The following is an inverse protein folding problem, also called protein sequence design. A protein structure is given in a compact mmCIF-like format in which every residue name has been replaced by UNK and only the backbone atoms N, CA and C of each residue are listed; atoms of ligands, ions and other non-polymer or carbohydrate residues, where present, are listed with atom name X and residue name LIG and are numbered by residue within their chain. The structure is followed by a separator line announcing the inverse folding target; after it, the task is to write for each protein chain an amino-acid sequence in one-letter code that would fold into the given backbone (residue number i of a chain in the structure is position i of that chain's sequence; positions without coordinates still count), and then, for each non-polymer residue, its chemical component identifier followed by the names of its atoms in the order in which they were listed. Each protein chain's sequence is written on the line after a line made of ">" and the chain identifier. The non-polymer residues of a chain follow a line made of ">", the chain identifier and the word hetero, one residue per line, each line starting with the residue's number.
data_IF_665139552115
#
_entry.id   IF_665139552115
#
_cell.length_a   1.000
_cell.length_b   1.000
_cell.length_c   1.000
_cell.angle_alpha   90.00
_cell.angle_beta   90.00
_cell.angle_gamma   90.00
#
_symmetry.space_group_name_H-M   'P 1'
#
loop_
_entity.id
_entity.type
_entity.pdbx_description
1 polymer ?
#
# COMPACT_ATOMS: atom_id res chain seq x y z
N UNK A 1 0.81 -12.13 -26.49
CA UNK A 1 1.04 -10.98 -25.96
C UNK A 1 1.61 -11.18 -24.53
N UNK A 2 2.41 -11.46 -24.14
CA UNK A 2 3.24 -11.28 -22.41
C UNK A 2 2.34 -9.99 -21.87
N UNK A 3 1.86 -10.36 -20.62
CA UNK A 3 1.11 -9.53 -19.83
C UNK A 3 1.99 -8.64 -19.21
N UNK A 4 1.97 -7.13 -19.29
CA UNK A 4 2.87 -5.63 -18.90
C UNK A 4 2.28 -6.06 -17.35
N UNK A 5 3.15 -6.37 -16.34
CA UNK A 5 3.18 -6.15 -15.38
C UNK A 5 3.34 -4.73 -14.81
N UNK A 6 2.19 -4.19 -13.52
CA UNK A 6 2.69 -2.74 -13.31
C UNK A 6 2.63 -2.45 -11.78
N UNK A 7 2.84 -1.30 -10.53
CA UNK A 7 3.05 -1.36 -9.84
C UNK A 7 1.56 -0.16 -9.72
N UNK A 8 0.87 -0.12 -8.84
CA UNK A 8 -0.19 0.77 -8.49
C UNK A 8 -0.22 1.62 -7.32
N UNK A 9 0.10 2.57 -7.20
CA UNK A 9 -0.46 3.50 -5.32
C UNK A 9 -1.98 3.77 -5.32
N UNK A 10 -2.53 3.13 -4.42
CA UNK A 10 -3.98 4.26 -4.51
C UNK A 10 -3.95 4.61 -3.04
N UNK A 11 -4.08 5.42 -2.95
CA UNK A 11 -3.90 7.04 -1.41
C UNK A 11 -5.46 7.49 -1.80
N UNK A 12 -5.41 7.60 -0.85
CA UNK A 12 -7.04 8.55 -0.20
C UNK A 12 -7.60 8.84 1.34
N UNK A 13 -8.20 9.71 1.68
CA UNK A 13 -8.52 9.83 2.91
C UNK A 13 -9.55 8.62 3.36
N UNK A 14 -10.27 8.65 4.50
CA UNK A 14 -11.01 7.44 4.64
C UNK A 14 -12.32 7.75 4.26
N UNK A 15 -12.94 6.65 3.99
CA UNK A 15 -14.24 6.95 2.87
C UNK A 15 -14.43 7.47 1.45
N UNK A 16 -13.07 7.74 1.52
CA UNK A 16 -12.93 8.43 -0.01
C UNK A 16 -12.69 7.31 -1.20
N UNK A 17 -13.04 5.95 -0.96
CA UNK A 17 -13.73 4.95 -2.08
C UNK A 17 -12.42 4.26 -2.64
N UNK A 18 -11.57 4.49 -2.25
CA UNK A 18 -10.20 3.39 -2.81
C UNK A 18 -9.95 2.38 -2.56
N UNK A 19 -10.79 1.65 -1.56
CA UNK A 19 -10.66 0.37 -1.27
C UNK A 19 -11.40 -0.06 -2.62
N UNK A 20 -12.76 0.07 -2.65
CA UNK A 20 -13.45 -0.44 -3.59
C UNK A 20 -12.83 0.24 -5.51
N UNK A 21 -12.15 1.40 -5.43
CA UNK A 21 -11.39 1.84 -6.43
C UNK A 21 -10.74 0.54 -6.90
N UNK A 22 -9.47 -0.25 -6.06
CA UNK A 22 -8.49 -0.66 -6.04
C UNK A 22 -8.82 -2.53 -6.42
N UNK A 23 -10.16 -2.73 -5.54
CA UNK A 23 -10.79 -4.09 -6.36
C UNK A 23 -11.39 -4.26 -7.40
N UNK A 24 -11.85 -2.87 -7.73
CA UNK A 24 -12.38 -2.63 -9.10
C UNK A 24 -11.17 -2.99 -10.37
N UNK A 25 -10.34 -2.40 -10.15
CA UNK A 25 -8.90 -2.10 -11.06
C UNK A 25 -8.28 -4.09 -10.92
N UNK A 26 -8.05 -4.92 -9.69
CA UNK A 26 -7.57 -5.66 -9.84
C UNK A 26 -8.49 -6.81 -10.28
N UNK A 27 -9.84 -6.61 -10.51
CA UNK A 27 -10.83 -7.62 -11.04
C UNK A 27 -11.08 -7.38 -12.35
N UNK A 28 -10.53 -6.03 -13.13
CA UNK A 28 -10.23 -5.95 -14.32
C UNK A 28 -9.64 -6.63 -15.35
N UNK A 29 -8.36 -7.35 -13.79
CA UNK A 29 -7.22 -7.82 -14.95
C UNK A 29 -7.35 -9.79 -15.00
N UNK A 30 -6.97 -10.15 -15.65
CA UNK A 30 -7.01 -11.52 -16.22
C UNK A 30 -5.91 -11.89 -15.23
N UNK A 31 -6.19 -13.50 -14.29
CA UNK A 31 -5.18 -14.48 -13.83
C UNK A 31 -5.72 -14.27 -12.46
N UNK A 32 -4.72 -15.03 -11.40
CA UNK A 32 -5.16 -15.44 -10.12
C UNK A 32 -4.76 -14.12 -8.94
N UNK A 33 -6.13 -13.74 -8.21
CA UNK A 33 -5.63 -12.87 -7.66
C UNK A 33 -5.03 -13.17 -6.44
N UNK A 34 -4.56 -12.38 -5.76
CA UNK A 34 -3.92 -12.80 -4.16
C UNK A 34 -3.97 -11.56 -3.44
N UNK A 35 -5.26 -11.47 -2.46
CA UNK A 35 -5.69 -10.48 -1.65
C UNK A 35 -5.13 -10.49 -0.39
N UNK A 36 -3.77 -9.52 -0.01
CA UNK A 36 -3.12 -9.36 0.90
C UNK A 36 -4.03 -8.30 2.40
N UNK A 37 -4.20 -9.67 3.03
CA UNK A 37 -4.94 -8.68 4.11
C UNK A 37 -4.10 -7.85 5.29
N UNK A 38 -3.61 -6.65 5.71
CA UNK A 38 -3.00 -6.47 6.87
C UNK A 38 -3.98 -6.38 8.05
N UNK A 39 -4.86 -5.97 7.66
CA UNK A 39 -5.96 -5.75 9.07
C UNK A 39 -6.26 -7.00 10.04
N UNK A 40 -5.93 -6.88 11.14
CA UNK A 40 -6.44 -7.88 12.21
C UNK A 40 -7.89 -6.87 13.09
N UNK A 41 -8.73 -7.86 13.29
CA UNK A 41 -10.03 -7.28 13.59
C UNK A 41 -9.89 -7.50 15.38
N UNK A 42 -9.63 -6.29 15.73
CA UNK A 42 -9.04 -5.57 16.78
C UNK A 42 -9.94 -5.01 17.58
N UNK A 43 -10.69 -4.62 17.10
CA UNK A 43 -12.22 -3.79 17.97
C UNK A 43 -13.66 -4.59 16.74
N UNK A 44 -14.74 -4.44 17.25
CA UNK A 44 -16.21 -4.55 16.31
C UNK A 44 -16.55 -3.99 15.43
N UNK A 45 -15.94 -2.52 15.18
CA UNK A 45 -16.15 -1.69 14.20
C UNK A 45 -15.18 -2.21 12.81
N UNK A 46 -14.07 -2.02 12.98
CA UNK A 46 -13.00 -3.24 12.42
C UNK A 46 -13.49 -4.48 11.74
N UNK A 47 -13.78 -5.21 12.85
CA UNK A 47 -14.47 -6.32 12.24
C UNK A 47 -15.76 -6.51 11.42
N UNK A 48 -16.43 -5.58 11.25
CA UNK A 48 -17.86 -5.21 10.67
C UNK A 48 -17.26 -4.73 9.59
N UNK A 49 -16.38 -4.21 9.41
CA UNK A 49 -15.70 -3.10 8.13
C UNK A 49 -14.65 -4.61 7.23
N UNK A 50 -14.18 -5.47 8.23
CA UNK A 50 -13.94 -6.69 7.29
C UNK A 50 -14.42 -7.55 6.89
N UNK A 51 -15.60 -8.03 7.58
CA UNK A 51 -16.74 -9.03 6.86
C UNK A 51 -17.29 -7.87 6.01
N UNK A 52 -17.53 -7.23 5.93
CA UNK A 52 -18.12 -6.20 4.64
C UNK A 52 -17.22 -6.48 3.45
N UNK A 53 -15.58 -5.77 3.75
CA UNK A 53 -14.94 -6.05 2.69
C UNK A 53 -14.65 -7.35 1.95
N UNK A 54 -15.24 -8.50 3.20
CA UNK A 54 -14.90 -9.86 2.73
C UNK A 54 -15.61 -10.11 1.74
N UNK A 55 -17.22 -9.84 1.51
CA UNK A 55 -18.43 -10.00 1.28
C UNK A 55 -18.50 -9.20 -0.38
N UNK A 56 -17.55 -8.05 -0.30
CA UNK A 56 -17.22 -7.39 -1.64
C UNK A 56 -15.83 -8.34 -2.63
N UNK A 57 -15.18 -9.35 -1.73
CA UNK A 57 -14.26 -10.08 -2.49
C UNK A 57 -14.73 -11.26 -3.27
N UNK A 58 -14.53 -11.04 -4.87
CA UNK A 58 -14.72 -12.47 -5.14
C UNK A 58 -14.46 -13.91 -4.78
N UNK A 59 -15.18 -14.94 -4.65
CA UNK A 59 -14.88 -16.42 -3.96
C UNK A 59 -13.30 -16.84 -4.72
N UNK A 60 -13.27 -16.25 -5.78
CA UNK A 60 -11.88 -17.13 -6.85
C UNK A 60 -10.91 -16.19 -5.94
N UNK A 61 -10.63 -15.71 -5.77
CA UNK A 61 -9.63 -14.93 -4.79
C UNK A 61 -8.91 -15.13 -3.55
N UNK A 62 -7.63 -15.68 -3.36
CA UNK A 62 -6.94 -15.93 -2.53
C UNK A 62 -6.48 -15.14 -1.35
N UNK A 63 -7.29 -14.90 -0.42
CA UNK A 63 -6.80 -14.24 0.79
C UNK A 63 -5.96 -14.88 1.29
N UNK A 64 -4.59 -13.98 1.54
CA UNK A 64 -3.57 -14.29 3.12
C UNK A 64 -3.97 -12.77 3.39
N UNK A 65 -3.76 -13.72 5.05
CA UNK A 65 -3.66 -12.63 6.67
C UNK A 65 -2.04 -12.64 6.65
N UNK A 66 -1.40 -11.12 6.37
CA UNK A 66 -0.41 -11.21 6.87
C UNK A 66 -0.36 -9.82 7.45
N UNK A 67 -0.08 -9.60 8.67
CA UNK A 67 0.16 -8.42 9.71
C UNK A 67 1.20 -7.58 9.56
N UNK A 68 2.57 -8.03 9.34
CA UNK A 68 3.87 -8.09 9.78
C UNK A 68 4.89 -7.66 8.38
N UNK A 69 5.14 -9.05 7.79
CA UNK A 69 5.60 -9.51 6.87
C UNK A 69 5.18 -9.11 5.29
N UNK A 70 4.41 -7.90 5.21
CA UNK A 70 3.67 -7.87 3.81
C UNK A 70 4.65 -7.70 2.77
N UNK A 71 6.51 -7.04 2.91
CA UNK A 71 6.85 -7.56 1.66
C UNK A 71 7.06 -9.05 1.35
N UNK A 72 7.51 -9.95 2.21
CA UNK A 72 7.60 -11.34 1.99
C UNK A 72 6.69 -12.09 1.75
N UNK A 73 5.32 -11.70 2.11
CA UNK A 73 3.97 -12.33 1.42
C UNK A 73 3.72 -12.24 0.55
N UNK A 74 3.96 -10.80 -0.15
CA UNK A 74 3.86 -10.35 -1.70
C UNK A 74 4.82 -11.15 -2.43
N UNK A 75 5.94 -11.61 -1.71
CA UNK A 75 6.63 -11.97 -2.85
C UNK A 75 6.67 -13.41 -3.20
N UNK A 76 5.81 -14.16 -1.83
CA UNK A 76 5.63 -15.69 -1.68
C UNK A 76 4.49 -15.89 -2.72
N UNK A 77 3.52 -14.48 -2.27
CA UNK A 77 2.13 -14.47 -3.69
C UNK A 77 2.89 -14.81 -5.06
N UNK A 78 3.53 -13.82 -5.23
CA UNK A 78 3.83 -13.54 -6.63
C UNK A 78 4.19 -14.44 -7.54
N UNK A 79 4.52 -15.69 -6.85
CA UNK A 79 5.03 -17.35 -7.32
C UNK A 79 3.76 -18.17 -7.81
N UNK A 80 2.70 -17.56 -7.83
CA UNK A 80 1.27 -18.03 -7.73
C UNK A 80 0.26 -17.35 -8.24
N UNK A 81 0.25 -16.12 -8.36
CA UNK A 81 -0.90 -15.31 -9.02
C UNK A 81 -0.31 -14.24 -9.86
N UNK A 82 -0.81 -13.82 -10.29
CA UNK A 82 -1.09 -12.79 -11.36
C UNK A 82 -1.20 -11.17 -10.78
N UNK A 83 -1.79 -10.90 -9.90
CA UNK A 83 -1.98 -9.87 -9.57
C UNK A 83 -2.63 -10.71 -7.84
N UNK A 84 -1.84 -8.98 -7.30
CA UNK A 84 -1.37 -8.98 -5.72
C UNK A 84 -2.30 -7.60 -5.60
N UNK A 85 -3.65 -7.54 -4.07
CA UNK A 85 -4.22 -6.39 -4.04
C UNK A 85 -3.55 -6.50 -2.77
N UNK A 86 -2.83 -5.47 -1.87
CA UNK A 86 -2.38 -4.97 -0.75
C UNK A 86 -3.62 -4.00 0.06
N UNK A 87 -4.34 -4.27 0.78
CA UNK A 87 -5.50 -3.01 1.86
C UNK A 87 -5.14 -4.15 3.24
N UNK A 88 -4.39 -2.54 3.57
CA UNK A 88 -3.59 -1.63 3.52
C UNK A 88 -2.43 -1.37 4.41
N UNK A 89 -1.34 -0.63 3.33
CA UNK A 89 -0.28 -0.51 3.94
C UNK A 89 -0.42 0.53 5.21
N UNK A 90 -1.46 1.18 5.65
CA UNK A 90 -1.53 2.38 6.82
C UNK A 90 -1.96 0.94 7.85
N UNK A 91 -2.50 0.05 7.72
CA UNK A 91 -2.65 -1.12 9.32
C UNK A 91 -1.37 -1.89 9.17
N UNK A 92 -0.76 -1.96 8.10
CA UNK A 92 0.45 -2.79 8.30
C UNK A 92 1.90 -1.72 8.95
N UNK A 93 1.63 -0.76 8.39
CA UNK A 93 2.31 0.16 9.21
C UNK A 93 2.01 0.24 11.05
N UNK A 94 1.15 0.90 10.94
CA UNK A 94 0.13 0.68 12.43
C UNK A 94 0.71 -0.55 13.42
N UNK A 95 0.18 -1.44 12.80
CA UNK A 95 0.91 -3.08 13.51
C UNK A 95 2.49 -3.44 13.67
N UNK A 96 2.99 -2.44 12.73
CA UNK A 96 4.73 -2.73 13.00
C UNK A 96 4.74 -2.35 14.26
N UNK A 97 4.39 -0.67 14.13
CA UNK A 97 4.18 0.44 15.46
C UNK A 97 3.60 -0.54 17.07
N UNK A 98 2.74 -0.98 16.21
CA UNK A 98 2.15 -1.92 17.74
C UNK A 98 3.37 -2.55 18.27
N UNK A 99 3.78 -3.90 17.32
CA UNK A 99 4.95 -4.45 17.45
C UNK A 99 5.73 -3.94 18.53
N UNK A 100 6.26 -2.65 18.60
CA UNK A 100 7.47 -2.15 19.25
C UNK A 100 8.85 -2.02 18.12
N UNK A 101 8.13 -1.84 16.89
CA UNK A 101 9.26 -2.05 15.67
C UNK A 101 9.72 -0.41 15.70
N UNK A 102 11.08 -0.23 15.73
CA UNK A 102 11.91 1.08 15.18
C UNK A 102 11.60 1.45 14.30
N UNK A 103 11.69 2.96 13.72
CA UNK A 103 11.01 3.91 12.61
C UNK A 103 12.00 3.36 11.60
N UNK A 104 13.22 3.31 11.85
CA UNK A 104 14.10 2.73 11.17
C UNK A 104 13.72 1.22 10.27
N UNK A 105 13.19 0.14 11.26
CA UNK A 105 13.27 -0.99 10.86
C UNK A 105 11.62 -0.97 9.95
N UNK A 106 10.94 -0.38 10.31
CA UNK A 106 9.68 0.05 9.50
C UNK A 106 9.80 0.86 8.08
N UNK A 107 10.57 1.66 7.94
CA UNK A 107 11.45 2.02 6.70
C UNK A 107 12.17 1.27 6.07
N UNK A 108 12.87 0.37 6.47
CA UNK A 108 13.52 -0.63 5.91
C UNK A 108 12.80 -1.09 4.83
N UNK A 109 11.49 -2.29 6.22
CA UNK A 109 10.41 -3.05 5.15
C UNK A 109 9.98 -2.41 4.47
N UNK A 110 9.81 -0.85 4.60
CA UNK A 110 8.86 -0.08 3.06
C UNK A 110 10.08 0.18 2.16
N UNK A 111 10.91 -0.34 2.11
CA UNK A 111 12.57 -0.12 1.09
C UNK A 111 12.06 -1.51 0.50
N UNK A 112 12.15 -2.49 1.39
CA UNK A 112 11.88 -3.94 0.37
C UNK A 112 10.80 -4.08 -0.01
N UNK A 113 9.18 -3.46 0.84
CA UNK A 113 7.69 -3.47 -0.73
C UNK A 113 7.91 -2.73 -1.43
N UNK A 114 8.83 -1.23 -1.60
CA UNK A 114 9.73 -0.71 -2.88
C UNK A 114 10.00 -1.20 -3.89
N UNK A 115 11.20 -1.71 -3.62
CA UNK A 115 11.72 -2.60 -4.11
C UNK A 115 11.18 -4.18 -4.86
N UNK A 116 9.93 -4.23 -4.80
CA UNK A 116 9.13 -5.19 -5.06
C UNK A 116 8.09 -4.26 -6.00
N UNK A 117 7.61 -2.88 -5.95
CA UNK A 117 7.06 -2.54 -6.82
C UNK A 117 7.60 -2.25 -8.04
N UNK A 118 9.34 -2.12 -8.20
CA UNK A 118 10.05 -1.72 -8.99
C UNK A 118 10.73 -2.99 -9.75
N UNK A 119 9.97 -4.16 -9.15
CA UNK A 119 10.86 -5.79 -9.33
C UNK A 119 9.54 -6.15 -10.69
N UNK A 120 8.70 -5.94 -10.62
CA UNK A 120 7.33 -5.44 -11.42
C UNK A 120 7.10 -7.18 -11.86
N UNK A 121 7.19 -8.51 -10.70
CA UNK A 121 7.06 -9.56 -11.46
C UNK A 121 5.83 -10.00 -11.25
N UNK A 122 4.60 -9.32 -10.95
CA UNK A 122 3.36 -9.58 -11.02
C UNK A 122 2.58 -7.98 -10.96
N UNK A 123 1.29 -7.83 -11.44
CA UNK A 123 0.56 -6.56 -11.29
C UNK A 123 0.22 -6.61 -9.52
N UNK A 124 1.02 -5.71 -9.29
CA UNK A 124 0.57 -5.06 -7.29
C UNK A 124 -0.01 -3.85 -7.62
N UNK A 125 -1.22 -3.67 -6.48
CA UNK A 125 -1.90 -2.59 -6.12
C UNK A 125 -1.51 -2.82 -4.90
N UNK A 126 -1.23 -1.26 -4.11
CA UNK A 126 -1.28 -1.09 -3.04
C UNK A 126 -1.75 -0.24 -2.31
N UNK A 127 -3.20 -0.32 -1.52
CA UNK A 127 -3.51 0.65 -0.78
C UNK A 127 -3.36 1.31 0.47
N UNK A 128 -2.71 2.42 0.45
CA UNK A 128 -3.16 3.56 1.83
C UNK A 128 -3.62 4.47 1.90
N UNK A 129 -4.08 5.10 3.10
CA UNK A 129 -4.38 6.28 3.67
C UNK A 129 -3.55 7.33 3.20
N UNK A 130 -4.27 8.34 2.96
CA UNK A 130 -3.40 9.90 3.37
C UNK A 130 -4.00 10.09 4.42
N UNK A 131 -3.01 10.91 5.32
CA UNK A 131 -3.12 11.54 6.42
C UNK A 131 -2.71 12.48 7.38
N UNK A 132 -1.97 13.33 6.21
CA UNK A 132 -1.55 14.22 6.54
C UNK A 132 -2.32 15.97 6.03
N UNK A 133 -3.28 15.70 5.53
CA UNK A 133 -3.78 16.82 5.09
C UNK A 133 -5.11 17.33 6.12
N UNK A 134 -4.97 17.01 7.86
CA UNK A 134 -5.35 16.97 8.78
C UNK A 134 -4.97 18.37 9.68
N UNK A 135 -5.89 18.06 11.03
CA UNK A 135 -4.51 18.90 12.18
C UNK A 135 -3.90 18.15 12.65
N UNK A 136 -3.03 18.69 13.12
CA UNK A 136 -1.85 17.84 13.75
C UNK A 136 -2.33 16.98 15.46
N UNK A 137 -2.13 15.92 15.01
CA UNK A 137 -2.62 14.66 15.83
C UNK A 137 -2.02 15.44 17.48
N UNK A 138 -3.06 14.93 18.74
CA UNK A 138 -2.74 15.80 19.89
C UNK A 138 -1.85 14.62 20.52
N UNK A 139 -1.72 13.42 20.19
CA UNK A 139 -1.10 12.58 21.04
C UNK A 139 0.20 12.16 19.79
N UNK A 140 1.39 11.74 20.88
CA UNK A 140 2.70 11.82 20.55
C UNK A 140 2.70 10.47 19.01
N UNK A 141 1.86 9.58 19.50
CA UNK A 141 2.00 8.52 18.99
C UNK A 141 1.14 8.85 17.86
N UNK A 142 0.29 9.88 18.02
CA UNK A 142 -0.82 9.94 16.44
C UNK A 142 0.37 11.07 15.58
N UNK A 143 1.27 11.58 15.98
CA UNK A 143 2.31 11.90 15.40
C UNK A 143 3.29 11.85 14.85
N UNK A 144 3.62 10.75 15.20
CA UNK A 144 4.89 9.83 14.96
C UNK A 144 4.13 8.99 14.06
N UNK A 145 3.11 8.41 13.97
CA UNK A 145 2.06 7.45 13.37
C UNK A 145 2.21 8.06 11.74
N UNK A 146 1.58 9.73 11.89
CA UNK A 146 1.25 10.54 10.89
C UNK A 146 2.59 10.93 9.87
N UNK A 147 3.79 10.77 10.61
CA UNK A 147 4.86 11.66 9.91
C UNK A 147 5.45 9.86 9.24
N UNK A 148 5.82 9.26 9.75
CA UNK A 148 6.42 7.77 9.30
C UNK A 148 5.24 7.05 8.14
N UNK A 149 4.36 7.25 8.62
CA UNK A 149 3.40 6.92 7.13
C UNK A 149 3.27 7.89 5.92
N UNK A 150 3.46 9.34 5.96
CA UNK A 150 4.09 10.12 5.33
C UNK A 150 5.20 9.34 4.39
N UNK A 151 6.09 8.99 5.21
CA UNK A 151 7.98 8.80 4.59
C UNK A 151 7.71 7.27 3.72
N UNK A 152 6.10 6.51 4.52
CA UNK A 152 6.31 4.89 3.76
C UNK A 152 5.83 5.74 2.45
N UNK A 153 4.65 6.15 2.48
CA UNK A 153 3.69 6.75 1.29
C UNK A 153 4.66 7.37 0.40
N UNK A 154 5.92 7.94 0.28
CA UNK A 154 6.76 8.55 -0.41
C UNK A 154 7.23 7.58 -0.85
N UNK A 155 8.31 6.78 -0.10
CA UNK A 155 8.92 5.66 -0.92
C UNK A 155 8.27 4.65 -1.88
N UNK A 156 6.46 4.21 -1.44
CA UNK A 156 5.87 3.69 -2.23
C UNK A 156 5.22 4.21 -3.59
N UNK A 157 5.15 5.30 -3.44
CA UNK A 157 4.80 6.42 -4.70
C UNK A 157 5.84 7.09 -5.44
N UNK A 158 7.35 6.92 -5.19
CA UNK A 158 8.40 6.81 -5.87
C UNK A 158 8.26 6.05 -6.65
N UNK A 159 8.22 4.46 -5.86
CA UNK A 159 8.52 3.07 -6.76
C UNK A 159 7.68 3.06 -7.55
N UNK A 160 6.21 3.03 -7.29
CA UNK A 160 4.91 2.74 -8.13
C UNK A 160 5.10 3.18 -9.52
N UNK A 161 4.38 2.31 -10.50
CA UNK A 161 4.32 2.99 -12.13
C UNK A 161 2.86 4.22 -12.02
N UNK A 162 2.14 3.81 -11.55
CA UNK A 162 1.19 5.09 -11.24
C UNK A 162 0.67 4.95 -9.30
N UNK A 163 -0.07 6.42 -9.52
CA UNK A 163 -0.23 7.24 -8.12
C UNK A 163 -1.59 7.53 -8.46
N UNK A 164 -2.63 6.96 -7.83
CA UNK A 164 -3.99 7.61 -7.59
C UNK A 164 -4.02 7.90 -6.53
N UNK A 165 -4.81 9.28 -6.14
CA UNK A 165 -5.64 9.72 -5.05
C UNK A 165 -6.93 10.08 -5.20
N UNK A 166 -7.55 9.20 -4.33
CA UNK A 166 -8.80 9.25 -3.93
C UNK A 166 -9.32 9.91 -3.31
N UNK A 167 -10.52 10.91 -4.27
CA UNK A 167 -11.37 12.40 -3.18
C UNK A 167 -13.14 11.66 -3.90
N UNK A 168 -13.46 11.41 -2.78
CA UNK A 168 -15.41 11.65 -3.20
C UNK A 168 -15.57 10.41 -4.00
N UNK A 169 -14.70 9.00 -3.82
CA UNK A 169 -14.94 8.42 -5.29
C UNK A 169 -14.35 8.39 -6.42
N UNK A 170 -13.85 9.64 -6.34
CA UNK A 170 -12.95 10.02 -7.63
C UNK A 170 -11.75 9.95 -7.63
N UNK A 171 -11.06 9.47 -8.83
CA UNK A 171 -9.90 8.92 -9.06
C UNK A 171 -9.31 10.51 -9.50
N UNK A 172 -8.02 10.75 -8.93
CA UNK A 172 -6.95 12.13 -9.30
C UNK A 172 -5.69 11.50 -9.26
N UNK A 173 -5.56 11.11 -11.10
CA UNK A 173 -3.78 10.42 -11.04
C UNK A 173 -2.89 11.54 -11.18
N UNK A 174 -2.12 10.67 -9.86
CA UNK A 174 -0.90 11.72 -9.34
C UNK A 174 0.22 11.34 -10.21
N UNK A 175 0.49 9.99 -10.89
CA UNK A 175 1.26 9.36 -11.39
C UNK A 175 0.88 8.49 -12.66
N UNK A 176 1.44 8.33 -13.62
CA UNK A 176 0.97 7.52 -14.53
C UNK A 176 2.49 6.96 -15.73
N UNK A 177 3.61 7.33 -14.80
CA UNK A 177 4.92 6.54 -15.27
C UNK A 177 5.78 6.80 -14.05
N UNK A 178 6.77 5.81 -14.11
CA UNK A 178 7.82 5.89 -12.96
C UNK A 178 8.60 7.49 -13.18
N UNK A 179 8.71 7.79 -11.83
CA UNK A 179 9.53 9.06 -11.81
C UNK A 179 10.89 8.95 -12.30
N UNK A 180 11.54 9.76 -12.98
CA UNK A 180 13.21 9.64 -13.54
C UNK A 180 13.61 9.51 -12.21
N UNK A 181 14.71 8.62 -12.29
CA UNK A 181 15.76 8.74 -10.84
C UNK A 181 16.17 9.98 -10.31
N UNK A 182 15.91 10.64 -9.28
CA UNK A 182 16.43 11.47 -9.06
C UNK A 182 18.04 11.91 -8.85
N UNK A 183 18.01 13.11 -9.80
CA UNK A 183 19.55 13.15 -10.09
C UNK A 183 20.70 13.16 -8.60
N UNK A 184 22.00 12.12 -8.90
CA UNK A 184 22.45 12.14 -7.88
C UNK A 184 22.70 14.18 -7.09
N UNK A 185 22.43 14.42 -6.13
CA UNK A 185 22.52 15.60 -5.78
C UNK A 185 23.95 15.55 -4.84
N UNK A 186 24.88 15.74 -5.80
CA UNK A 186 26.52 16.39 -5.23
C UNK A 186 26.09 17.30 -4.14
N UNK A 187 26.66 16.09 -2.61
CA UNK A 187 26.89 17.05 -1.69
C UNK A 187 28.39 18.15 -2.35
N UNK A 188 27.32 19.35 -2.12
CA UNK A 188 28.23 20.41 -2.20
C UNK A 188 28.75 20.66 -0.43
N UNK A 189 30.02 19.71 -0.49
CA UNK A 189 30.99 20.04 0.53
C UNK A 189 31.46 22.05 0.14
N UNK A 190 30.87 22.74 0.86
CA UNK A 190 30.93 24.30 1.04
C UNK A 190 32.14 24.11 1.46
N UNK A 191 33.65 25.36 1.09
CA UNK A 191 34.56 25.07 1.35
C UNK A 191 34.99 25.47 3.03
#
# INVERSE_FOLDING_TARGET
>A
MTAVHHSHLVLGGVRSGKSRYALDQARQRRGKVAFLATARALDGDLAARIARHRAERPSAWTTIEEPHDLPAACRRAARAHDVILADCATVWVANLMERGDRDAAVLAAADDLAALLRERLVTMIVVSNEVGQGVHPPTELGRRFRDLLGVVNQRLAAAADRVTLMVAGLPLTLKDAPLPAAPHVRSHEAP
#
